data_IF_412175830304
#
_entry.id   IF_412175830304
#
_cell.length_a   1.000
_cell.length_b   1.000
_cell.length_c   1.000
_cell.angle_alpha   90.00
_cell.angle_beta   90.00
_cell.angle_gamma   90.00
#
_symmetry.space_group_name_H-M   'P 1'
#
loop_
_entity.id
_entity.type
_entity.pdbx_description
1 polymer ?
#
# COMPACT_ATOMS: atom_id res chain seq x y z
N UNK A 1 -91.51 -11.06 21.41
CA UNK A 1 -90.76 -9.79 21.20
C UNK A 1 -90.10 -9.19 22.65
N UNK A 2 -88.59 -10.04 22.75
CA UNK A 2 -87.95 -9.07 23.73
C UNK A 2 -86.72 -9.57 23.58
N UNK A 3 -85.66 -8.75 22.76
CA UNK A 3 -84.49 -8.82 22.60
C UNK A 3 -83.46 -9.26 23.79
N UNK A 4 -82.43 -9.56 23.49
CA UNK A 4 -80.95 -9.41 24.17
C UNK A 4 -79.97 -11.06 24.39
N UNK A 5 -79.06 -10.69 24.76
CA UNK A 5 -77.75 -10.01 24.01
C UNK A 5 -76.63 -11.05 24.10
N UNK A 6 -76.19 -10.59 22.63
CA UNK A 6 -74.72 -11.69 21.90
C UNK A 6 -73.94 -10.91 23.29
N UNK A 7 -73.00 -11.77 23.83
CA UNK A 7 -71.69 -11.57 24.56
C UNK A 7 -70.36 -11.83 24.39
N UNK A 8 -69.76 -10.93 23.09
CA UNK A 8 -68.26 -11.19 22.71
C UNK A 8 -67.79 -11.11 23.51
N UNK A 9 -66.70 -12.30 23.85
CA UNK A 9 -65.54 -12.30 24.70
C UNK A 9 -64.63 -11.55 23.93
N UNK A 10 -63.70 -10.56 23.92
CA UNK A 10 -62.84 -10.30 23.51
C UNK A 10 -61.75 -10.38 24.08
N UNK A 11 -61.15 -11.59 23.23
CA UNK A 11 -59.66 -12.37 24.25
C UNK A 11 -58.22 -11.83 23.35
N UNK A 12 -57.90 -10.43 23.82
CA UNK A 12 -57.00 -9.43 23.70
C UNK A 12 -55.62 -10.67 24.09
N UNK A 13 -54.99 -11.04 23.13
CA UNK A 13 -53.71 -12.10 23.03
C UNK A 13 -52.59 -10.73 22.48
N UNK A 14 -51.93 -10.27 24.13
CA UNK A 14 -51.28 -9.61 23.43
C UNK A 14 -49.66 -10.82 23.21
N UNK A 15 -49.84 -10.38 21.81
CA UNK A 15 -48.56 -11.22 21.08
C UNK A 15 -47.20 -9.75 21.52
N UNK A 16 -46.80 -10.08 22.50
CA UNK A 16 -44.76 -9.80 22.92
C UNK A 16 -44.30 -10.07 21.60
N UNK A 17 -44.07 -9.10 20.68
CA UNK A 17 -43.14 -9.08 19.39
C UNK A 17 -42.11 -8.79 20.51
N UNK A 18 -41.79 -10.13 20.37
CA UNK A 18 -40.12 -10.14 20.50
C UNK A 18 -38.94 -8.88 19.49
N UNK A 19 -39.26 -8.21 19.70
CA UNK A 19 -38.52 -7.71 18.62
C UNK A 19 -36.87 -7.92 18.65
N UNK A 20 -36.49 -8.95 17.17
CA UNK A 20 -34.93 -9.37 17.12
C UNK A 20 -34.19 -8.33 17.64
N UNK A 21 -33.33 -8.30 18.76
CA UNK A 21 -32.14 -7.30 18.97
C UNK A 21 -31.39 -7.74 17.28
N UNK A 22 -30.85 -7.11 16.76
CA UNK A 22 -29.95 -6.89 15.58
C UNK A 22 -28.87 -6.53 16.32
N UNK A 23 -28.42 -7.71 17.26
CA UNK A 23 -27.05 -7.49 18.05
C UNK A 23 -26.26 -7.58 16.10
N UNK A 24 -26.19 -6.18 15.70
CA UNK A 24 -25.02 -5.64 15.12
C UNK A 24 -23.62 -6.11 16.08
N UNK A 25 -23.15 -7.76 15.88
CA UNK A 25 -22.07 -7.90 15.59
C UNK A 25 -21.09 -6.81 15.20
N UNK A 26 -19.95 -6.41 16.26
CA UNK A 26 -18.75 -5.57 15.72
C UNK A 26 -18.46 -5.79 14.49
N UNK A 27 -18.50 -5.22 13.12
CA UNK A 27 -17.78 -5.84 12.13
C UNK A 27 -16.35 -5.56 12.14
N UNK A 28 -15.37 -6.21 12.54
CA UNK A 28 -14.19 -6.40 12.33
C UNK A 28 -13.79 -6.26 10.98
N UNK A 29 -13.54 -5.24 10.41
CA UNK A 29 -13.13 -5.79 9.14
C UNK A 29 -11.42 -5.59 9.48
N UNK A 30 -10.77 -6.70 9.29
CA UNK A 30 -9.40 -6.70 8.63
C UNK A 30 -9.40 -6.19 7.37
N UNK A 31 -8.63 -5.63 7.41
CA UNK A 31 -8.60 -4.32 6.03
C UNK A 31 -7.03 -5.01 5.76
N UNK A 32 -7.12 -5.37 4.48
CA UNK A 32 -5.27 -5.96 3.94
C UNK A 32 -4.39 -4.55 3.40
N UNK A 33 -3.59 -5.10 3.89
CA UNK A 33 -2.43 -3.69 2.89
C UNK A 33 -2.59 -3.70 1.38
N UNK A 34 -2.90 -2.65 0.89
CA UNK A 34 -2.96 -2.65 -0.79
C UNK A 34 -1.50 -1.96 -0.99
N UNK A 35 -0.43 -2.36 -1.82
CA UNK A 35 0.39 -1.61 -2.96
C UNK A 35 -0.38 -1.10 -3.90
N UNK A 36 0.03 0.29 -4.08
CA UNK A 36 -0.58 0.91 -5.14
C UNK A 36 0.80 0.49 -5.79
N UNK A 37 2.02 1.28 -5.52
CA UNK A 37 2.88 1.67 -6.79
C UNK A 37 4.32 1.19 -5.77
N UNK A 38 5.41 0.55 -6.19
CA UNK A 38 6.71 0.28 -5.63
C UNK A 38 7.74 0.96 -7.04
N UNK A 39 8.68 1.27 -6.43
CA UNK A 39 10.06 2.15 -7.65
C UNK A 39 11.00 1.37 -6.32
N UNK A 40 12.25 0.86 -7.09
CA UNK A 40 13.11 0.10 -6.60
C UNK A 40 14.44 0.03 -7.79
N UNK A 41 15.64 0.69 -7.14
CA UNK A 41 16.51 0.56 -7.49
C UNK A 41 18.10 0.60 -7.03
N UNK A 42 19.35 0.36 -7.91
CA UNK A 42 20.77 0.32 -7.53
C UNK A 42 21.68 0.63 -8.60
N UNK A 43 22.80 1.26 -7.94
CA UNK A 43 23.92 1.25 -8.47
C UNK A 43 25.43 0.54 -7.49
N UNK A 44 26.65 -0.01 -8.13
CA UNK A 44 27.22 0.09 -7.59
C UNK A 44 28.70 0.06 -8.03
N UNK A 45 29.81 1.30 -7.75
CA UNK A 45 31.00 1.50 -8.18
C UNK A 45 32.20 0.48 -8.76
N UNK A 46 33.00 0.58 -9.47
CA UNK A 46 34.28 -0.31 -9.63
C UNK A 46 34.83 -0.90 -8.58
N UNK A 47 34.76 0.41 -7.15
CA UNK A 47 35.01 -0.23 -6.03
C UNK A 47 34.26 -0.67 -5.10
N UNK A 48 32.90 -1.25 -5.81
CA UNK A 48 32.04 -2.27 -4.66
C UNK A 48 31.27 -1.30 -4.15
N UNK A 49 31.04 -0.20 -4.05
CA UNK A 49 30.24 1.01 -3.30
C UNK A 49 29.22 0.84 -4.06
N UNK A 50 28.32 0.24 -3.11
CA UNK A 50 26.64 0.26 -3.58
C UNK A 50 25.99 1.53 -3.09
N UNK A 51 24.55 1.95 -4.09
CA UNK A 51 23.71 2.77 -3.14
C UNK A 51 22.26 2.22 -4.07
N UNK A 52 21.29 2.32 -3.02
CA UNK A 52 20.13 1.48 -2.89
C UNK A 52 18.77 2.48 -2.59
N UNK A 53 17.85 2.54 -3.41
CA UNK A 53 16.75 3.06 -3.16
C UNK A 53 15.36 2.19 -3.24
N UNK A 54 14.57 2.81 -2.21
CA UNK A 54 13.47 1.60 -2.52
C UNK A 54 12.27 3.01 -2.06
N UNK A 55 10.42 2.74 -2.95
CA UNK A 55 9.41 3.54 -2.39
C UNK A 55 8.36 2.75 -2.68
N UNK A 56 7.83 2.17 -1.28
CA UNK A 56 6.27 1.91 -1.71
C UNK A 56 4.95 2.33 -0.92
N UNK A 57 4.18 3.25 -1.75
CA UNK A 57 2.96 3.58 -1.16
C UNK A 57 1.59 2.64 -1.31
N UNK A 58 1.10 2.76 -0.43
CA UNK A 58 0.16 1.42 -0.09
C UNK A 58 -0.88 1.73 0.73
N UNK A 59 -2.37 1.27 0.88
CA UNK A 59 -3.15 1.50 1.99
C UNK A 59 -2.94 0.32 3.04
N UNK A 60 -2.54 1.13 4.11
CA UNK A 60 -2.55 0.12 5.50
C UNK A 60 -4.42 -0.45 5.74
N UNK A 61 -3.92 -1.27 6.83
CA UNK A 61 -5.37 -2.32 7.56
C UNK A 61 -6.02 -1.04 8.00
N UNK A 62 -6.15 0.18 8.09
CA UNK A 62 -6.86 0.86 8.58
C UNK A 62 -7.28 1.76 7.07
N UNK A 63 -7.35 1.36 6.27
CA UNK A 63 -7.47 2.01 5.03
C UNK A 63 -6.42 3.75 4.60
N UNK A 64 -5.70 3.68 5.60
CA UNK A 64 -4.84 5.24 4.97
C UNK A 64 -3.99 5.05 4.26
N UNK A 65 -3.58 5.68 3.77
CA UNK A 65 -2.62 5.77 2.29
C UNK A 65 -1.16 6.07 3.09
N UNK A 66 0.04 5.34 2.79
CA UNK A 66 0.81 5.25 3.35
C UNK A 66 1.88 5.31 2.60
N UNK A 67 3.04 6.31 2.83
CA UNK A 67 4.48 5.95 2.01
C UNK A 67 5.66 5.06 2.29
N UNK A 68 6.28 4.16 2.47
CA UNK A 68 7.80 3.76 3.27
C UNK A 68 8.55 4.14 1.58
N UNK A 69 10.01 5.11 2.13
CA UNK A 69 11.13 5.36 1.69
C UNK A 69 12.30 4.95 2.14
N UNK A 70 13.16 4.14 1.38
CA UNK A 70 14.72 3.99 2.21
C UNK A 70 15.28 4.24 1.12
N UNK A 71 16.45 4.80 1.87
CA UNK A 71 17.89 4.85 0.56
C UNK A 71 19.08 4.38 1.80
N UNK A 72 19.62 3.79 0.97
CA UNK A 72 21.08 3.02 1.91
C UNK A 72 22.32 3.22 0.85
N UNK A 73 23.46 3.12 1.91
CA UNK A 73 24.83 3.27 1.22
C UNK A 73 25.41 2.04 1.48
N UNK A 74 26.49 1.55 1.13
CA UNK A 74 27.13 0.17 2.09
C UNK A 74 28.52 0.60 1.14
N UNK A 75 29.82 -0.07 1.59
CA UNK A 75 30.95 -0.24 0.93
C UNK A 75 31.35 -1.17 1.25
N UNK A 76 32.56 -1.83 0.33
CA UNK A 76 32.79 -3.22 0.38
C UNK A 76 33.38 -3.75 1.93
N UNK A 77 34.14 -2.38 2.42
CA UNK A 77 34.46 -2.51 3.84
C UNK A 77 33.83 -2.73 4.84
N UNK A 78 32.12 -2.95 4.86
CA UNK A 78 31.16 -2.71 5.42
C UNK A 78 30.63 -1.66 6.37
N UNK A 79 31.14 -0.50 5.72
CA UNK A 79 30.40 0.82 5.86
C UNK A 79 28.99 0.18 5.88
N UNK A 80 27.87 0.66 6.15
CA UNK A 80 26.69 0.61 5.93
C UNK A 80 25.33 1.93 6.45
N UNK A 81 25.06 2.68 5.78
CA UNK A 81 24.67 3.69 6.20
C UNK A 81 22.97 3.76 5.73
N UNK A 82 22.09 3.36 6.23
CA UNK A 82 20.51 3.74 6.00
C UNK A 82 19.42 4.59 6.82
N UNK A 83 18.59 5.24 5.89
CA UNK A 83 17.31 5.62 6.05
C UNK A 83 16.25 4.88 5.85
N UNK A 84 15.22 5.07 6.68
CA UNK A 84 13.74 4.16 6.01
C UNK A 84 13.03 4.98 7.05
N UNK A 85 11.96 5.77 5.88
CA UNK A 85 10.97 6.53 6.81
C UNK A 85 9.66 5.83 5.89
N UNK A 86 8.22 5.85 7.34
CA UNK A 86 7.28 4.92 6.73
C UNK A 86 5.86 6.02 7.61
N UNK A 87 5.49 7.06 6.80
CA UNK A 87 4.40 6.95 7.31
C UNK A 87 3.18 8.03 6.12
N UNK A 88 2.24 8.44 6.38
CA UNK A 88 1.49 9.46 5.75
C UNK A 88 2.28 10.19 4.77
N UNK A 89 2.90 11.00 5.81
CA UNK A 89 3.72 11.95 4.80
C UNK A 89 4.24 11.59 3.48
N UNK A 90 4.86 10.86 3.09
CA UNK A 90 5.55 9.54 2.60
C UNK A 90 5.13 9.64 0.66
N UNK A 91 3.35 9.44 1.06
CA UNK A 91 1.87 8.85 0.09
C UNK A 91 2.66 9.71 -1.26
N UNK A 92 2.93 10.72 -1.20
CA UNK A 92 3.32 11.21 -2.76
C UNK A 92 4.66 11.69 -2.69
N UNK A 93 5.38 10.31 -2.21
CA UNK A 93 6.69 10.52 -2.64
C UNK A 93 7.37 10.00 -3.95
N UNK A 94 6.49 8.93 -4.45
CA UNK A 94 6.71 8.70 -5.80
C UNK A 94 5.49 8.55 -7.10
N UNK A 95 5.72 8.66 -7.85
CA UNK A 95 4.66 8.68 -9.23
C UNK A 95 5.07 7.65 -10.17
N UNK A 96 4.10 7.16 -10.74
CA UNK A 96 4.24 6.51 -12.30
C UNK A 96 3.27 6.54 -13.39
N UNK A 97 3.69 7.02 -14.39
CA UNK A 97 3.03 7.49 -15.78
C UNK A 97 2.22 6.15 -15.95
N UNK A 98 1.56 5.51 -15.88
CA UNK A 98 0.64 4.53 -16.78
C UNK A 98 0.67 4.49 -18.16
N UNK A 99 0.89 5.67 -18.56
CA UNK A 99 0.82 5.71 -20.53
C UNK A 99 2.46 5.23 -20.87
N UNK A 100 3.76 5.58 -19.83
CA UNK A 100 4.92 5.24 -20.89
C UNK A 100 5.72 5.05 -19.86
N UNK A 101 5.28 4.72 -19.05
CA UNK A 101 6.17 3.83 -17.57
C UNK A 101 7.25 4.62 -17.02
N UNK A 102 6.85 5.99 -17.15
CA UNK A 102 8.02 6.74 -16.86
C UNK A 102 7.55 7.38 -14.99
N UNK A 103 8.50 7.04 -14.23
CA UNK A 103 8.44 7.18 -12.63
C UNK A 103 9.11 8.40 -11.92
N UNK A 104 8.87 8.56 -11.22
CA UNK A 104 9.71 9.34 -10.30
C UNK A 104 9.55 8.99 -9.01
N UNK A 105 10.93 9.69 -8.00
CA UNK A 105 11.07 9.46 -6.41
C UNK A 105 11.29 10.57 -5.80
N UNK A 106 10.54 11.41 -5.12
CA UNK A 106 11.19 12.66 -4.26
C UNK A 106 10.69 12.36 -3.08
N UNK A 107 11.97 12.80 -1.99
CA UNK A 107 11.26 12.39 -0.89
C UNK A 107 12.55 13.58 -0.01
N UNK A 108 12.68 13.62 1.25
CA UNK A 108 13.51 14.02 2.33
C UNK A 108 13.43 13.28 3.51
N UNK A 109 14.11 12.40 3.20
CA UNK A 109 14.38 11.53 4.67
C UNK A 109 15.26 12.28 5.92
N UNK A 110 14.23 12.61 6.37
CA UNK A 110 15.31 12.94 8.62
C UNK A 110 15.46 11.91 9.17
N UNK A 111 16.33 11.37 9.53
CA UNK A 111 16.80 10.18 10.19
C UNK A 111 16.20 10.51 12.39
N UNK A 112 16.01 11.84 12.47
CA UNK A 112 15.63 12.44 13.65
C UNK A 112 14.23 12.35 13.87
N UNK A 113 13.83 12.18 12.82
CA UNK A 113 12.04 12.03 12.56
C UNK A 113 11.25 10.66 13.41
N UNK A 114 10.43 10.80 14.16
CA UNK A 114 9.78 9.81 14.43
C UNK A 114 9.58 8.76 13.69
N UNK A 115 9.02 8.92 12.59
CA UNK A 115 8.09 7.99 11.19
C UNK A 115 9.60 8.03 10.74
N UNK A 116 11.21 7.76 11.31
CA UNK A 116 12.48 6.58 10.39
C UNK A 116 13.15 6.33 11.57
N UNK A 117 13.70 5.20 10.99
CA UNK A 117 14.43 4.23 10.96
C UNK A 117 15.68 4.89 10.54
N UNK A 118 16.83 4.75 11.29
CA UNK A 118 18.31 4.69 10.48
C UNK A 118 19.32 4.37 10.85
N UNK A 119 20.54 4.09 10.33
CA UNK A 119 22.01 3.94 11.04
C UNK A 119 22.84 4.40 10.27
N UNK A 120 23.84 4.98 10.70
CA UNK A 120 24.87 6.09 9.95
C UNK A 120 24.54 6.76 9.17
N UNK A 121 23.11 7.47 8.76
CA UNK A 121 22.82 8.04 7.96
C UNK A 121 22.65 9.96 8.98
N UNK A 122 22.55 10.84 7.90
CA UNK A 122 22.52 12.33 7.91
C UNK A 122 20.91 12.34 6.84
N UNK A 123 20.15 13.61 7.16
CA UNK A 123 19.23 13.91 6.22
C UNK A 123 19.77 13.36 4.99
N UNK A 124 18.43 13.10 4.19
CA UNK A 124 18.98 12.37 2.96
C UNK A 124 17.36 13.29 2.19
N UNK A 125 18.29 13.26 0.35
CA UNK A 125 17.15 14.15 -0.60
C UNK A 125 17.23 13.17 -1.44
N UNK A 126 15.91 12.77 -1.64
CA UNK A 126 16.00 11.82 -2.77
C UNK A 126 15.26 12.35 -4.19
N UNK A 127 15.74 12.34 -5.17
CA UNK A 127 15.20 12.97 -6.53
C UNK A 127 15.90 12.21 -7.44
N UNK A 128 14.70 11.38 -8.22
CA UNK A 128 15.23 10.31 -8.78
C UNK A 128 13.67 10.08 -10.21
N UNK A 129 14.46 10.43 -11.38
CA UNK A 129 13.63 10.03 -12.61
C UNK A 129 13.65 9.02 -13.40
N UNK A 130 12.92 8.34 -12.87
CA UNK A 130 12.71 6.75 -14.30
C UNK A 130 12.31 7.18 -15.59
N UNK A 131 13.45 6.48 -16.31
CA UNK A 131 13.24 6.70 -17.69
C UNK A 131 13.43 4.98 -18.26
N UNK A 132 12.22 4.62 -18.61
CA UNK A 132 11.91 3.68 -19.09
C UNK A 132 12.25 3.06 -20.43
N UNK A 133 13.20 2.29 -20.79
CA UNK A 133 13.78 2.11 -22.23
C UNK A 133 12.66 1.22 -23.07
N UNK A 134 11.86 0.40 -22.59
CA UNK A 134 11.13 -0.11 -23.11
C UNK A 134 11.52 -1.56 -23.34
N UNK A 135 12.59 -1.86 -22.76
CA UNK A 135 13.19 -3.46 -22.89
C UNK A 135 12.32 -4.38 -22.10
N UNK A 136 12.01 -3.82 -20.75
CA UNK A 136 11.24 -4.55 -20.28
C UNK A 136 9.53 -3.87 -19.94
N UNK A 137 9.01 -4.63 -19.77
CA UNK A 137 7.72 -3.92 -19.75
C UNK A 137 6.58 -5.69 -19.24
N UNK A 138 6.04 -5.79 -18.37
CA UNK A 138 5.62 -6.75 -17.96
C UNK A 138 3.93 -6.08 -17.23
N UNK A 139 2.64 -6.77 -18.04
CA UNK A 139 1.92 -6.97 -17.29
C UNK A 139 0.82 -7.96 -16.69
N UNK A 140 0.79 -8.21 -16.28
CA UNK A 140 0.44 -9.59 -15.20
C UNK A 140 -1.57 -8.79 -14.60
N UNK A 141 -2.39 -9.93 -14.86
CA UNK A 141 -3.28 -9.54 -14.48
C UNK A 141 -4.74 -10.91 -13.54
N UNK A 142 -5.62 -10.78 -13.89
CA UNK A 142 -5.86 -11.85 -12.56
C UNK A 142 -6.92 -11.63 -11.42
N UNK A 143 -7.78 -12.78 -11.09
CA UNK A 143 -8.25 -12.64 -10.01
C UNK A 143 -7.60 -13.55 -8.13
N UNK A 144 -7.21 -12.67 -7.43
CA UNK A 144 -7.06 -13.34 -6.60
C UNK A 144 -7.90 -13.54 -5.54
N UNK A 145 -7.83 -15.02 -4.20
CA UNK A 145 -8.57 -15.23 -3.53
C UNK A 145 -7.86 -15.17 -1.99
N UNK A 146 -7.90 -14.66 -1.35
CA UNK A 146 -7.20 -14.63 0.22
C UNK A 146 -8.57 -15.36 1.06
N UNK A 147 -7.87 -16.20 1.65
CA UNK A 147 -8.45 -17.28 2.54
C UNK A 147 -7.77 -16.94 4.25
N UNK A 148 -8.09 -16.10 4.89
CA UNK A 148 -7.76 -15.98 6.48
C UNK A 148 -8.96 -16.58 7.00
N UNK A 149 -8.67 -17.27 8.87
CA UNK A 149 -9.68 -17.82 9.27
C UNK A 149 -11.57 -16.93 9.32
N UNK A 150 -11.31 -15.58 9.37
CA UNK A 150 -12.28 -14.81 9.35
C UNK A 150 -12.00 -13.85 8.35
N UNK A 151 -11.40 -14.00 7.13
CA UNK A 151 -11.48 -13.59 6.26
C UNK A 151 -11.60 -13.81 4.59
N UNK A 152 -12.51 -14.27 3.89
CA UNK A 152 -12.59 -14.46 2.98
C UNK A 152 -12.97 -13.21 1.81
N UNK A 153 -11.74 -13.03 0.66
CA UNK A 153 -11.78 -12.08 0.40
C UNK A 153 -11.37 -12.37 -1.20
N UNK A 154 -11.95 -11.78 -2.07
CA UNK A 154 -11.75 -12.10 -3.58
C UNK A 154 -11.35 -10.38 -4.49
N UNK A 155 -10.37 -10.46 -5.30
CA UNK A 155 -10.49 -9.03 -5.97
C UNK A 155 -9.59 -9.86 -7.05
N UNK A 156 -9.96 -8.67 -8.30
CA UNK A 156 -9.50 -8.63 -9.13
C UNK A 156 -8.05 -7.94 -9.13
N UNK A 157 -6.96 -8.04 -9.95
CA UNK A 157 -5.88 -7.04 -10.20
C UNK A 157 -5.06 -7.05 -11.52
N UNK A 158 -4.26 -5.87 -11.60
CA UNK A 158 -3.69 -5.55 -12.99
C UNK A 158 -2.37 -4.90 -12.13
N UNK A 159 -1.52 -5.74 -12.62
CA UNK A 159 -0.06 -5.02 -11.99
C UNK A 159 0.66 -4.85 -13.47
N UNK A 160 1.29 -3.66 -13.69
CA UNK A 160 2.55 -2.93 -14.54
C UNK A 160 3.34 -2.92 -14.14
N UNK A 161 4.73 -3.68 -14.62
CA UNK A 161 6.10 -3.30 -14.48
C UNK A 161 6.42 -3.03 -15.00
N UNK A 162 8.06 -1.95 -15.26
CA UNK A 162 8.30 -1.21 -16.12
C UNK A 162 10.25 -1.65 -15.76
N UNK A 163 10.87 -1.97 -16.67
CA UNK A 163 12.27 -1.74 -16.10
C UNK A 163 12.43 0.03 -15.94
N UNK A 164 13.34 0.31 -15.62
CA UNK A 164 13.77 1.75 -15.46
C UNK A 164 14.96 2.06 -15.42
N UNK A 165 15.43 3.11 -15.76
CA UNK A 165 17.09 3.77 -15.56
C UNK A 165 17.07 5.26 -14.79
N UNK A 166 16.78 5.49 -13.29
CA UNK A 166 16.82 6.29 -12.69
C UNK A 166 18.04 6.71 -12.61
N UNK A 167 17.61 8.43 -13.02
CA UNK A 167 18.36 9.42 -13.17
C UNK A 167 18.75 10.22 -12.20
N UNK A 168 19.12 10.76 -11.24
CA UNK A 168 19.32 11.62 -9.97
C UNK A 168 19.78 11.15 -8.92
N UNK A 169 19.73 11.47 -7.89
CA UNK A 169 20.47 11.24 -6.73
C UNK A 169 19.18 10.27 -5.54
N UNK A 170 19.99 9.85 -4.57
CA UNK A 170 18.95 9.17 -3.53
C UNK A 170 19.66 9.76 -2.11
N UNK A 171 20.85 10.57 -2.10
CA UNK A 171 20.53 11.38 -1.24
C UNK A 171 22.58 11.05 -0.69
N UNK A 172 22.78 9.68 -1.51
CA UNK A 172 24.18 9.47 -1.15
C UNK A 172 25.47 9.52 -1.92
N UNK A 173 24.72 8.91 -3.42
CA UNK A 173 25.07 9.16 -4.40
C UNK A 173 24.71 9.79 -5.63
N UNK A 174 24.95 10.44 -6.65
CA UNK A 174 24.32 10.98 -7.85
C UNK A 174 24.87 10.06 -8.83
N UNK A 175 23.65 9.85 -9.84
CA UNK A 175 23.89 9.03 -11.20
C UNK A 175 22.99 8.23 -11.56
N UNK A 176 23.37 7.28 -12.03
CA UNK A 176 22.07 6.13 -12.72
C UNK A 176 22.00 5.16 -12.17
N UNK A 177 21.04 4.70 -11.71
CA UNK A 177 20.16 3.67 -11.08
C UNK A 177 20.05 3.06 -12.04
N UNK A 178 20.24 1.63 -12.13
CA UNK A 178 19.05 0.27 -12.55
C UNK A 178 17.98 -0.04 -11.54
N UNK A 179 16.80 -0.31 -12.30
CA UNK A 179 16.09 -0.48 -11.56
C UNK A 179 14.52 -0.81 -12.05
N UNK A 180 13.06 -0.52 -11.45
CA UNK A 180 11.85 -0.74 -11.81
C UNK A 180 10.84 0.01 -11.21
N UNK A 181 9.94 -0.11 -11.49
CA UNK A 181 8.99 0.69 -10.97
C UNK A 181 7.84 -0.29 -11.18
N UNK A 182 7.14 -0.47 -10.48
CA UNK A 182 5.49 -1.19 -10.78
C UNK A 182 4.40 -0.14 -9.87
N UNK A 183 2.98 -0.63 -10.52
CA UNK A 183 1.91 -0.31 -10.24
C UNK A 183 0.82 -1.45 -10.26
N UNK A 184 0.30 -1.25 -9.07
CA UNK A 184 -0.79 -2.59 -9.34
C UNK A 184 -1.99 -1.67 -8.59
N UNK A 185 -3.08 -2.06 -9.49
CA UNK A 185 -4.60 -1.92 -9.26
C UNK A 185 -5.37 -2.76 -9.00
N UNK A 186 -6.19 -3.10 -7.83
CA UNK A 186 -7.26 -3.45 -7.41
C UNK A 186 -8.34 -3.15 -8.00
N UNK A 187 -9.32 -4.24 -8.54
CA UNK A 187 -10.79 -3.79 -8.52
C UNK A 187 -11.47 -4.70 -8.16
N UNK A 188 -12.64 -5.01 -8.15
CA UNK A 188 -13.75 -5.78 -7.86
C UNK A 188 -14.10 -6.25 -6.75
N UNK A 189 -13.70 -5.73 -5.14
CA UNK A 189 -13.14 -6.33 -4.06
C UNK A 189 -14.34 -6.64 -3.26
N UNK A 190 -14.65 -8.46 -3.26
CA UNK A 190 -15.97 -8.91 -2.29
C UNK A 190 -15.27 -9.45 -1.31
N UNK A 191 -15.47 -8.60 -0.02
CA UNK A 191 -15.62 -9.28 1.58
C UNK A 191 -16.73 -9.71 1.80
N UNK A 192 -16.30 -11.25 2.24
CA UNK A 192 -17.21 -11.95 3.01
C UNK A 192 -16.67 -12.28 4.38
N UNK A 193 -17.40 -11.52 5.30
CA UNK A 193 -17.28 -12.19 6.81
C UNK A 193 -17.98 -13.14 7.10
#
# INVERSE_FOLDING_TARGET
MHMRSVTTAFTLALAIGAAPLASGAPSDVTKLRRTQLQAQGGSCDAAGNCSEFSVWIYEDLDGVTQGVVSSSYRTASATLSFVTCRGPAYVNAAFLNHGNGRSGVNATLNPSSADCNSFNASTVVIDLIGNPDGTVHTTTEGTSKTELPDLKASYSFKTEMFGESFVGTNGYTTGTFGGWAEAMRTSDFTKTK
#
